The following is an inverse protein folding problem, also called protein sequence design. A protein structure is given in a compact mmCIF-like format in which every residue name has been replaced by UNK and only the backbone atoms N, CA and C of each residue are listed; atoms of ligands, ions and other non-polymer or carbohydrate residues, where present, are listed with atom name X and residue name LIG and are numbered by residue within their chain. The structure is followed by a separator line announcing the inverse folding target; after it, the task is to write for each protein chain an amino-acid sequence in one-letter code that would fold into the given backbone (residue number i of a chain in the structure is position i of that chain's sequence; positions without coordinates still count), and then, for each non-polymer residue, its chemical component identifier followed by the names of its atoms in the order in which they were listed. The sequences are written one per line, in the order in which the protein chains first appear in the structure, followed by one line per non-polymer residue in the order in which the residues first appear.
data_IF_528525759019
#
_entry.id   IF_528525759019
#
_cell.length_a   1.000
_cell.length_b   1.000
_cell.length_c   1.000
_cell.angle_alpha   90.00
_cell.angle_beta   90.00
_cell.angle_gamma   90.00
#
_symmetry.space_group_name_H-M   'P 1'
#
loop_
_entity.id
_entity.type
_entity.pdbx_description
1 polymer ?
#
# COMPACT_ATOMS: atom_id res chain seq x y z
N UNK A 1 49.73 34.76 -3.85
CA UNK A 1 49.21 33.49 -3.36
C UNK A 1 48.57 33.92 -2.41
N UNK A 2 48.64 35.08 -1.31
CA UNK A 2 47.55 34.92 -0.43
C UNK A 2 46.03 35.38 -0.63
N UNK A 3 46.31 36.41 -1.56
CA UNK A 3 44.72 36.88 -2.18
C UNK A 3 43.77 35.54 -3.28
N UNK A 4 44.55 34.27 -3.32
CA UNK A 4 43.57 33.70 -3.97
C UNK A 4 43.90 32.11 -3.04
N UNK A 5 44.65 32.29 -1.66
CA UNK A 5 43.79 31.53 -0.69
C UNK A 5 42.68 31.88 0.09
N UNK A 6 42.75 33.31 0.02
CA UNK A 6 41.27 34.06 0.55
C UNK A 6 40.43 34.03 -0.56
N UNK A 7 40.26 33.66 -1.85
CA UNK A 7 39.37 33.43 -2.88
C UNK A 7 38.40 32.19 -2.95
N UNK A 8 40.38 31.01 -2.27
CA UNK A 8 39.34 29.47 -2.05
C UNK A 8 38.98 29.51 -1.00
N UNK A 9 39.21 30.11 0.21
CA UNK A 9 38.63 29.98 1.62
C UNK A 9 36.84 30.20 1.69
N UNK A 10 36.84 31.43 0.82
CA UNK A 10 35.72 32.21 0.58
C UNK A 10 34.53 31.27 -0.49
N UNK A 11 35.69 30.69 -1.14
CA UNK A 11 34.30 29.49 -2.36
C UNK A 11 34.39 28.37 -1.72
N UNK A 12 35.23 27.92 -0.64
CA UNK A 12 35.05 26.57 0.47
C UNK A 12 33.71 26.85 1.23
N UNK A 13 33.87 28.38 2.09
CA UNK A 13 32.84 28.74 2.90
C UNK A 13 31.43 28.95 2.40
N UNK A 14 31.28 29.17 1.13
CA UNK A 14 29.95 29.54 0.26
C UNK A 14 29.34 28.11 0.02
N UNK A 15 30.48 26.73 -0.41
CA UNK A 15 29.96 25.50 -1.13
C UNK A 15 29.39 25.26 0.63
N UNK A 16 30.07 25.10 1.71
CA UNK A 16 29.76 24.13 2.77
C UNK A 16 28.64 25.04 3.41
N UNK A 17 28.72 26.21 3.23
CA UNK A 17 27.04 26.88 3.83
C UNK A 17 25.70 26.74 3.36
N UNK A 18 25.99 26.66 1.46
CA UNK A 18 25.19 25.93 1.01
C UNK A 18 24.84 24.46 1.18
N UNK A 19 25.62 23.43 1.10
CA UNK A 19 25.61 22.54 1.18
C UNK A 19 24.81 22.12 2.52
N UNK A 20 25.29 22.77 3.94
CA UNK A 20 24.72 22.80 5.13
C UNK A 20 23.32 23.13 5.12
N UNK A 21 22.96 24.05 4.18
CA UNK A 21 21.46 24.42 4.34
C UNK A 21 20.45 24.10 3.48
N UNK A 22 21.15 23.07 2.12
CA UNK A 22 20.20 22.30 1.42
C UNK A 22 20.15 20.89 2.48
N UNK A 23 21.33 20.67 3.35
CA UNK A 23 21.11 19.69 3.97
C UNK A 23 20.05 19.46 5.01
N UNK A 24 20.15 20.53 5.89
CA UNK A 24 19.06 21.27 6.45
C UNK A 24 17.54 21.32 6.19
N UNK A 25 17.19 22.06 5.21
CA UNK A 25 16.28 22.09 4.56
C UNK A 25 15.49 21.00 3.46
N UNK A 26 16.32 19.65 3.35
CA UNK A 26 15.96 18.90 2.66
C UNK A 26 15.33 17.79 4.41
N UNK A 27 16.11 18.23 5.15
CA UNK A 27 16.04 17.36 6.61
C UNK A 27 15.09 17.76 7.21
N UNK A 28 14.68 18.61 7.29
CA UNK A 28 13.44 19.46 8.21
C UNK A 28 12.22 19.97 7.56
N UNK A 29 11.66 18.99 6.27
CA UNK A 29 10.34 19.69 5.74
C UNK A 29 9.11 19.58 6.69
N UNK A 30 8.71 20.23 6.74
CA UNK A 30 7.69 19.48 7.71
C UNK A 30 6.00 20.21 7.14
N UNK A 31 5.15 19.06 7.09
CA UNK A 31 3.60 19.24 7.05
C UNK A 31 2.69 20.15 7.75
N UNK A 32 2.50 21.38 7.70
CA UNK A 32 1.39 22.30 8.70
C UNK A 32 0.26 21.23 8.80
N UNK A 33 -0.24 20.38 9.91
CA UNK A 33 -0.79 20.14 10.43
C UNK A 33 -2.16 21.22 11.09
N UNK A 34 -3.54 20.97 10.43
CA UNK A 34 -4.94 21.77 11.11
C UNK A 34 -5.40 20.77 12.04
N UNK A 35 -6.02 21.13 13.22
CA UNK A 35 -6.51 20.62 14.18
C UNK A 35 -8.14 20.05 14.03
N UNK A 36 -8.53 21.11 12.58
CA UNK A 36 -10.39 20.70 11.92
C UNK A 36 -9.96 19.86 10.82
N UNK A 37 -8.98 19.38 10.07
CA UNK A 37 -8.68 18.39 9.50
C UNK A 37 -9.80 17.14 9.40
N UNK A 38 -10.29 16.71 9.23
CA UNK A 38 -10.91 15.43 9.48
C UNK A 38 -9.75 14.31 8.43
N UNK A 39 -9.03 14.64 7.26
CA UNK A 39 -8.42 13.81 6.64
C UNK A 39 -7.78 14.94 5.62
N UNK A 40 -6.44 13.92 5.30
CA UNK A 40 -5.45 14.94 4.37
C UNK A 40 -5.40 13.25 3.24
N UNK A 41 -5.21 14.28 1.92
CA UNK A 41 -4.97 13.76 0.80
C UNK A 41 -3.67 14.04 0.71
N UNK A 42 -2.34 13.04 0.16
CA UNK A 42 -0.87 13.69 -0.10
C UNK A 42 -1.06 13.20 -1.41
N UNK A 43 -0.60 14.12 -2.17
CA UNK A 43 -0.36 14.09 -3.58
C UNK A 43 1.55 14.21 -4.07
N UNK A 44 1.82 13.86 -5.24
CA UNK A 44 3.59 13.73 -5.37
C UNK A 44 3.76 15.22 -5.07
N UNK A 45 3.72 16.05 -5.53
CA UNK A 45 3.50 17.60 -5.12
C UNK A 45 3.01 18.70 -3.86
N UNK A 46 2.42 18.24 -3.37
CA UNK A 46 1.65 19.16 -2.39
C UNK A 46 0.71 17.85 -1.83
N UNK A 47 0.10 18.69 -0.24
CA UNK A 47 -0.69 17.98 0.75
C UNK A 47 -2.27 18.94 0.98
N UNK A 48 -3.40 18.12 0.83
CA UNK A 48 -4.61 19.28 1.08
C UNK A 48 -5.53 18.68 2.15
N UNK A 49 -5.58 19.14 3.30
CA UNK A 49 -6.10 19.16 4.07
C UNK A 49 -7.94 19.40 4.31
N UNK A 50 -8.70 18.66 4.52
CA UNK A 50 -10.24 18.49 4.31
C UNK A 50 -10.73 18.49 5.50
N UNK A 51 -11.98 19.05 5.53
CA UNK A 51 -13.02 19.03 6.95
C UNK A 51 -14.18 18.70 6.15
N UNK A 52 -14.93 17.65 6.85
CA UNK A 52 -16.22 17.00 6.79
C UNK A 52 -17.27 17.67 7.19
N UNK A 53 -18.20 18.42 6.55
CA UNK A 53 -19.22 19.40 7.01
C UNK A 53 -20.16 18.41 6.28
N UNK A 54 -21.37 17.93 7.11
CA UNK A 54 -22.31 17.38 6.35
C UNK A 54 -22.17 16.41 5.63
N UNK A 55 -20.64 15.14 5.89
CA UNK A 55 -20.95 14.21 4.78
C UNK A 55 -20.52 15.15 3.51
N UNK A 56 -20.08 16.39 3.09
CA UNK A 56 -19.38 17.20 2.31
C UNK A 56 -17.63 17.56 2.87
N UNK A 57 -16.83 17.16 1.87
CA UNK A 57 -15.21 17.43 2.10
C UNK A 57 -15.36 18.45 1.82
N UNK A 58 -15.03 19.77 2.21
CA UNK A 58 -14.67 21.14 2.37
C UNK A 58 -12.99 20.68 2.49
N UNK A 59 -12.04 21.74 1.51
CA UNK A 59 -10.77 21.65 1.79
C UNK A 59 -10.50 23.11 2.56
N UNK A 60 -10.26 22.80 3.74
CA UNK A 60 -9.36 24.14 4.32
C UNK A 60 -7.96 24.56 4.24
N UNK A 61 -7.14 23.46 3.81
CA UNK A 61 -5.81 24.17 3.95
C UNK A 61 -4.89 23.12 2.40
N UNK A 62 -3.98 24.26 1.59
CA UNK A 62 -2.80 23.25 0.68
C UNK A 62 -1.72 23.85 1.07
N UNK A 63 -1.04 23.03 1.03
CA UNK A 63 0.55 22.93 1.29
C UNK A 63 1.07 22.66 0.15
N UNK A 64 1.80 23.31 -0.48
CA UNK A 64 2.94 22.80 -1.78
C UNK A 64 3.66 22.26 -1.52
N UNK A 65 4.89 21.58 -2.03
CA UNK A 65 5.92 21.16 -1.81
C UNK A 65 6.81 21.22 -2.99
N UNK A 66 8.42 21.61 -2.82
CA UNK A 66 9.08 21.85 -3.34
C UNK A 66 9.80 20.97 -4.10
N UNK A 67 10.25 20.75 -5.67
CA UNK A 67 10.57 19.59 -6.49
C UNK A 67 11.73 18.58 -5.42
N UNK A 68 12.02 19.00 -4.06
CA UNK A 68 12.86 18.18 -3.48
C UNK A 68 12.06 17.25 -2.29
N UNK A 69 10.61 17.56 -1.97
CA UNK A 69 9.68 17.21 -1.16
C UNK A 69 8.56 16.25 -2.13
N UNK A 70 9.16 15.93 -2.73
CA UNK A 70 8.31 14.60 -3.34
C UNK A 70 7.85 13.39 -2.59
N UNK A 71 6.58 13.35 -2.74
CA UNK A 71 5.80 12.11 -2.74
C UNK A 71 5.75 11.27 -3.67
N UNK A 72 6.26 9.85 -2.74
CA UNK A 72 6.10 8.60 -4.04
C UNK A 72 4.53 8.53 -4.81
N UNK A 73 4.64 8.25 -5.67
CA UNK A 73 3.36 7.53 -6.85
C UNK A 73 3.06 6.49 -6.45
N UNK A 74 3.02 5.18 -5.19
CA UNK A 74 2.70 4.32 -5.57
C UNK A 74 2.05 3.65 -3.85
N UNK A 75 2.33 2.56 -3.72
CA UNK A 75 1.92 1.98 -2.27
C UNK A 75 1.86 3.17 -0.93
N UNK A 76 1.17 3.02 -0.37
CA UNK A 76 1.66 3.54 1.03
C UNK A 76 1.15 2.37 2.47
N UNK A 77 1.62 2.70 2.89
CA UNK A 77 1.47 2.25 4.42
C UNK A 77 1.54 2.80 5.64
N UNK A 78 0.94 2.53 6.77
CA UNK A 78 0.41 3.05 7.93
C UNK A 78 1.62 2.52 9.45
N UNK A 79 2.46 3.33 9.72
CA UNK A 79 3.04 2.76 11.00
C UNK A 79 2.59 3.43 12.08
N UNK A 80 2.61 2.67 13.13
CA UNK A 80 2.61 2.81 14.51
C UNK A 80 1.60 3.79 14.77
N UNK A 81 0.43 3.94 13.96
CA UNK A 81 -0.71 4.36 13.96
C UNK A 81 -0.87 6.34 13.78
N UNK A 82 0.51 6.51 12.74
CA UNK A 82 1.18 8.08 12.82
C UNK A 82 2.12 8.25 11.73
N UNK A 83 2.86 7.46 11.27
CA UNK A 83 3.28 7.40 10.39
C UNK A 83 2.56 7.29 9.12
N UNK A 84 2.78 7.76 7.68
CA UNK A 84 2.37 7.67 6.55
C UNK A 84 3.24 7.13 5.85
N UNK A 85 4.20 6.00 5.29
CA UNK A 85 4.86 5.48 4.72
C UNK A 85 4.84 5.83 3.52
N UNK A 86 5.73 6.08 2.17
CA UNK A 86 4.93 6.12 0.53
C UNK A 86 6.57 5.15 -0.27
N UNK A 87 5.49 4.49 -1.09
CA UNK A 87 6.33 4.13 -2.18
C UNK A 87 6.76 4.84 -3.19
N UNK A 88 8.01 5.31 -4.23
CA UNK A 88 8.22 5.55 -5.34
C UNK A 88 8.20 4.39 -6.59
N UNK A 89 7.35 4.49 -6.96
CA UNK A 89 6.82 3.55 -8.22
C UNK A 89 7.56 4.24 -9.49
N UNK A 90 8.34 5.94 -9.90
CA UNK A 90 8.57 6.17 -11.17
C UNK A 90 10.23 6.49 -11.26
N UNK A 91 10.55 5.84 -12.36
CA UNK A 91 11.82 5.38 -12.56
C UNK A 91 12.57 6.76 -12.13
N UNK A 92 13.99 6.05 -11.39
CA UNK A 92 15.09 7.22 -11.56
C UNK A 92 14.85 8.41 -11.87
N UNK A 93 14.42 9.60 -11.06
CA UNK A 93 14.99 11.07 -10.88
C UNK A 93 16.11 10.36 -9.88
N UNK A 94 16.77 11.29 -10.00
CA UNK A 94 17.99 11.54 -8.90
C UNK A 94 17.42 11.79 -7.39
N UNK A 95 17.53 11.25 -6.64
CA UNK A 95 17.02 10.51 -5.37
C UNK A 95 15.75 9.88 -4.75
N UNK A 96 16.04 8.45 -5.13
CA UNK A 96 14.84 7.23 -4.56
C UNK A 96 14.75 6.98 -3.08
N UNK A 97 13.92 8.16 -2.25
CA UNK A 97 14.42 8.37 -0.70
C UNK A 97 13.41 7.22 -0.26
N UNK A 98 13.34 6.27 0.71
CA UNK A 98 12.18 6.36 1.85
C UNK A 98 11.60 7.36 2.21
N UNK A 99 10.23 7.73 2.59
CA UNK A 99 9.71 8.84 2.72
C UNK A 99 8.39 8.57 3.59
N UNK A 100 8.15 9.15 4.22
CA UNK A 100 7.21 9.28 5.78
C UNK A 100 6.97 10.59 6.28
N UNK A 101 5.96 10.85 6.85
CA UNK A 101 4.76 12.07 7.36
C UNK A 101 4.65 11.36 8.75
N UNK A 102 5.01 11.82 9.62
CA UNK A 102 4.37 12.16 10.81
C UNK A 102 3.35 12.54 11.25
N UNK A 103 1.99 12.10 11.25
CA UNK A 103 1.29 13.12 11.32
C UNK A 103 0.49 13.62 13.06
N UNK A 104 1.45 13.32 13.25
CA UNK A 104 1.47 14.42 15.15
C UNK A 104 1.93 15.23 15.01
N UNK A 105 3.37 15.30 14.23
CA UNK A 105 4.21 16.79 14.29
C UNK A 105 4.16 17.20 13.11
N UNK A 106 3.65 16.46 12.22
CA UNK A 106 3.88 17.33 10.68
C UNK A 106 5.53 16.71 9.84
N UNK A 107 6.39 16.46 10.95
CA UNK A 107 7.70 16.27 10.45
C UNK A 107 7.90 15.17 9.29
N UNK A 108 8.35 15.55 8.31
CA UNK A 108 8.87 14.79 7.06
C UNK A 108 10.28 14.06 6.83
N UNK A 109 10.32 12.40 7.30
CA UNK A 109 11.15 11.68 7.61
C UNK A 109 12.13 11.56 5.54
N UNK A 110 12.93 11.73 5.17
CA UNK A 110 13.11 10.95 3.93
C UNK A 110 14.58 10.85 3.99
N UNK A 111 14.67 9.54 3.73
CA UNK A 111 16.28 8.81 3.55
C UNK A 111 16.30 8.29 2.67
N UNK A 112 17.58 8.46 1.57
CA UNK A 112 18.19 7.73 0.43
C UNK A 112 18.05 6.19 0.57
N UNK A 113 17.50 5.39 -0.44
CA UNK A 113 17.52 4.07 -0.32
C UNK A 113 17.36 3.17 -1.62
N UNK A 114 17.75 2.16 -2.10
CA UNK A 114 17.86 1.26 -3.42
C UNK A 114 16.52 0.90 -3.16
N UNK A 115 15.69 0.86 -1.99
CA UNK A 115 14.55 -0.11 -1.69
C UNK A 115 13.41 0.97 -1.90
N UNK A 116 13.24 2.30 -2.15
CA UNK A 116 12.71 3.49 -2.19
C UNK A 116 11.37 2.86 -3.40
N UNK A 117 11.17 2.17 -4.31
CA UNK A 117 10.39 1.67 -5.03
C UNK A 117 9.81 0.36 -4.85
N UNK A 118 9.75 -0.54 -3.61
CA UNK A 118 9.55 -1.58 -3.32
C UNK A 118 9.31 -2.08 -1.92
N UNK A 119 8.31 -1.24 -1.44
CA UNK A 119 8.01 -1.80 -0.32
C UNK A 119 6.74 -2.53 -0.60
N UNK A 120 6.48 -3.67 0.31
CA UNK A 120 6.02 -4.82 0.08
C UNK A 120 4.55 -5.05 0.41
N UNK A 121 4.50 -4.38 2.24
CA UNK A 121 3.68 -4.79 3.44
C UNK A 121 4.31 -4.14 4.53
N UNK A 122 3.33 -4.45 5.86
CA UNK A 122 3.60 -3.79 6.99
C UNK A 122 3.47 -4.73 8.11
N UNK A 123 3.83 -4.58 9.21
CA UNK A 123 3.53 -5.32 10.64
C UNK A 123 2.50 -4.63 11.44
N UNK A 124 2.35 -2.89 10.67
CA UNK A 124 1.97 -2.12 11.96
C UNK A 124 3.32 -1.26 12.47
N UNK A 125 4.42 -1.87 12.73
CA UNK A 125 5.89 -1.09 13.40
C UNK A 125 6.88 -1.06 12.42
N UNK A 126 7.07 -2.06 11.51
CA UNK A 126 8.01 -1.98 10.90
C UNK A 126 7.42 -1.83 9.16
N UNK A 127 7.72 -1.92 7.98
CA UNK A 127 7.70 -1.88 6.89
C UNK A 127 8.35 -3.18 6.15
N UNK A 128 8.27 -3.66 5.37
CA UNK A 128 9.00 -4.68 4.33
C UNK A 128 9.29 -4.77 2.76
N UNK A 129 10.25 -5.29 2.41
CA UNK A 129 10.40 -5.07 1.05
C UNK A 129 10.70 -6.79 0.63
N UNK A 130 9.89 -7.16 -0.23
CA UNK A 130 10.20 -8.10 -0.83
C UNK A 130 10.65 -8.21 -2.07
N UNK A 131 12.02 -9.40 -2.66
CA UNK A 131 11.96 -9.38 -4.02
C UNK A 131 13.14 -8.87 -4.33
N UNK A 132 13.20 -7.40 -4.72
CA UNK A 132 14.42 -7.11 -4.44
C UNK A 132 15.80 -7.39 -4.45
N UNK A 133 16.83 -7.81 -4.99
CA UNK A 133 17.99 -7.94 -4.75
C UNK A 133 17.87 -10.08 -3.78
N UNK A 134 16.79 -10.59 -4.29
CA UNK A 134 16.11 -11.67 -3.95
C UNK A 134 16.46 -11.60 -2.36
N UNK A 135 16.34 -10.49 -1.37
CA UNK A 135 15.78 -11.13 -0.16
C UNK A 135 14.47 -10.37 0.51
N UNK A 136 13.97 -10.66 1.56
CA UNK A 136 13.48 -10.19 2.19
C UNK A 136 14.29 -9.05 3.34
N UNK A 137 13.54 -7.72 3.36
CA UNK A 137 14.28 -7.23 4.13
C UNK A 137 13.30 -6.09 5.06
N UNK A 138 13.25 -5.98 6.27
CA UNK A 138 12.67 -5.45 7.68
C UNK A 138 13.44 -4.26 7.71
N UNK A 139 12.58 -2.84 8.27
CA UNK A 139 13.11 -1.51 8.02
C UNK A 139 12.17 -1.14 9.00
N UNK A 140 12.85 -0.59 10.42
CA UNK A 140 11.69 0.43 11.09
C UNK A 140 11.02 2.07 10.32
N UNK A 141 10.71 2.34 11.72
CA UNK A 141 10.09 3.99 10.98
C UNK A 141 10.98 4.31 11.01
N UNK A 142 12.61 4.74 10.87
CA UNK A 142 13.54 5.31 11.19
C UNK A 142 14.39 5.19 9.49
N UNK A 143 13.78 4.61 9.14
CA UNK A 143 14.21 3.73 7.49
C UNK A 143 15.71 3.03 8.05
N UNK A 144 15.44 2.62 8.89
CA UNK A 144 16.92 1.94 9.07
C UNK A 144 16.78 0.25 8.94
N UNK A 145 17.52 -0.47 8.40
CA UNK A 145 17.45 -1.65 8.38
C UNK A 145 17.78 -2.43 9.38
N UNK A 146 16.66 -3.43 9.45
CA UNK A 146 16.88 -4.21 11.10
C UNK A 146 17.86 -5.69 10.84
N UNK A 147 16.65 -6.01 9.59
CA UNK A 147 16.92 -7.68 8.81
C UNK A 147 16.46 -7.69 8.13
N UNK A 148 17.52 -8.71 7.63
CA UNK A 148 17.80 -8.61 6.10
C UNK A 148 17.77 -10.78 6.23
N UNK A 149 16.52 -11.50 4.98
CA UNK A 149 16.64 -12.98 4.80
C UNK A 149 17.18 -13.01 3.30
N UNK A 150 18.44 -13.73 2.89
CA UNK A 150 18.32 -14.21 1.56
C UNK A 150 17.23 -14.97 1.27
N UNK A 151 16.45 -14.82 0.05
CA UNK A 151 15.91 -15.73 -0.37
C UNK A 151 16.30 -17.23 -0.96
N UNK A 152 15.58 -17.89 -1.06
CA UNK A 152 15.96 -19.49 -1.89
C UNK A 152 16.16 -18.57 -3.48
N UNK A 153 17.30 -19.67 -3.76
CA UNK A 153 17.35 -18.83 -5.09
C UNK A 153 16.43 -19.44 -6.70
N UNK A 154 15.41 -20.74 -5.73
CA UNK A 154 14.48 -20.90 -6.63
C UNK A 154 12.96 -20.78 -6.31
N UNK A 155 13.19 -19.86 -4.92
CA UNK A 155 12.21 -19.01 -4.86
C UNK A 155 11.64 -17.43 -5.79
N UNK A 156 10.37 -17.28 -6.18
CA UNK A 156 10.01 -15.94 -6.83
C UNK A 156 8.91 -15.83 -6.17
N UNK A 157 9.17 -15.05 -4.57
CA UNK A 157 8.25 -13.98 -4.25
C UNK A 157 7.35 -13.15 -4.94
N UNK A 158 6.03 -13.27 -4.84
CA UNK A 158 5.61 -12.33 -5.18
C UNK A 158 5.20 -10.86 -4.42
N UNK A 159 5.03 -9.71 -4.85
CA UNK A 159 5.78 -8.34 -4.25
C UNK A 159 5.02 -7.67 -3.20
N UNK A 160 4.30 -9.15 -2.13
CA UNK A 160 3.63 -8.92 -1.47
C UNK A 160 3.62 -9.39 -0.24
N UNK A 161 3.75 -8.45 1.23
CA UNK A 161 4.67 -9.40 2.64
C UNK A 161 3.43 -9.00 3.21
N UNK A 162 2.65 -9.51 3.95
CA UNK A 162 1.87 -10.38 4.92
C UNK A 162 2.75 -10.40 6.24
N UNK A 163 2.31 -9.76 7.48
CA UNK A 163 2.63 -10.23 9.25
C UNK A 163 1.99 -9.96 10.44
N UNK A 164 2.37 -11.38 11.43
CA UNK A 164 0.98 -10.84 11.85
C UNK A 164 2.23 -10.61 13.13
N UNK A 165 1.74 -10.82 14.68
CA UNK A 165 2.76 -10.68 16.01
C UNK A 165 4.28 -11.54 16.02
N UNK A 166 4.20 -12.95 15.33
CA UNK A 166 4.83 -13.89 15.22
C UNK A 166 5.59 -14.09 13.71
N UNK A 167 4.82 -14.18 12.82
CA UNK A 167 5.28 -14.78 11.36
C UNK A 167 5.12 -13.51 10.53
N UNK A 168 6.03 -13.45 9.40
CA UNK A 168 6.26 -12.90 8.38
C UNK A 168 5.82 -13.93 7.14
N UNK A 169 4.64 -13.66 6.19
CA UNK A 169 3.60 -14.78 5.17
C UNK A 169 4.76 -14.09 3.78
N UNK A 170 5.26 -14.83 3.04
CA UNK A 170 5.73 -14.35 1.52
C UNK A 170 4.95 -15.45 0.63
N UNK A 171 3.93 -15.10 -0.01
CA UNK A 171 3.59 -16.09 -0.92
C UNK A 171 4.68 -15.56 -2.27
N UNK A 172 4.56 -17.08 -3.55
CA UNK A 172 5.52 -16.57 -4.16
C UNK A 172 5.37 -18.49 -5.38
N UNK A 173 6.12 -18.27 -6.22
CA UNK A 173 6.45 -19.40 -6.88
C UNK A 173 7.88 -19.75 -6.61
N UNK A 174 7.69 -21.83 -6.39
CA UNK A 174 9.25 -21.89 -6.95
C UNK A 174 9.17 -23.04 -7.53
N UNK A 175 10.38 -23.00 -8.57
CA UNK A 175 10.94 -23.50 -9.34
C UNK A 175 12.23 -24.37 -9.61
N UNK A 176 11.99 -25.45 -9.87
CA UNK A 176 13.38 -26.36 -10.29
C UNK A 176 13.95 -25.80 -11.71
N UNK A 177 14.84 -24.86 -11.58
CA UNK A 177 15.62 -24.84 -12.96
C UNK A 177 16.16 -25.98 -13.65
N UNK A 178 15.54 -25.83 -14.86
CA UNK A 178 15.47 -27.09 -15.67
C UNK A 178 14.52 -27.99 -15.95
N UNK A 179 13.52 -27.73 -15.27
CA UNK A 179 12.19 -28.65 -15.39
C UNK A 179 11.13 -27.78 -15.48
N UNK A 180 10.37 -27.20 -16.61
CA UNK A 180 9.42 -26.21 -16.21
C UNK A 180 8.09 -26.72 -15.83
N UNK A 181 7.61 -28.15 -15.81
CA UNK A 181 6.58 -28.67 -15.07
C UNK A 181 6.65 -28.47 -13.82
N UNK A 182 7.73 -27.99 -12.60
CA UNK A 182 8.13 -28.02 -11.73
C UNK A 182 7.27 -27.29 -10.75
N UNK A 183 7.09 -25.89 -11.74
CA UNK A 183 6.36 -24.86 -10.68
C UNK A 183 5.12 -25.51 -9.54
N UNK A 184 5.77 -24.80 -8.45
CA UNK A 184 4.78 -25.26 -7.21
C UNK A 184 4.11 -23.52 -6.56
N UNK A 185 3.52 -23.08 -6.26
CA UNK A 185 2.13 -22.64 -5.39
C UNK A 185 2.77 -22.66 -4.17
N UNK A 186 3.72 -21.39 -3.54
CA UNK A 186 3.98 -21.72 -2.03
C UNK A 186 3.97 -20.87 -1.22
N UNK A 187 3.63 -21.17 -0.08
CA UNK A 187 3.76 -19.52 1.15
C UNK A 187 5.02 -19.58 1.79
N UNK A 188 5.72 -19.17 2.38
CA UNK A 188 6.68 -18.98 3.29
C UNK A 188 6.45 -18.30 4.33
N UNK A 189 6.54 -19.08 5.62
CA UNK A 189 6.33 -18.14 6.82
C UNK A 189 8.02 -18.44 7.58
N UNK A 190 8.15 -17.38 8.11
CA UNK A 190 9.04 -16.47 8.24
C UNK A 190 8.96 -16.02 9.89
N UNK A 191 9.94 -16.66 10.86
CA UNK A 191 9.77 -16.28 12.52
C UNK A 191 10.40 -14.68 12.20
N UNK A 192 9.29 -13.84 13.07
CA UNK A 192 10.03 -12.89 13.34
C UNK A 192 11.22 -12.33 13.80
N UNK A 193 11.30 -13.28 15.07
CA UNK A 193 12.49 -13.11 15.97
C UNK A 193 13.78 -13.42 15.49
N UNK A 194 13.45 -14.95 15.08
CA UNK A 194 14.84 -15.08 14.21
C UNK A 194 15.35 -14.98 13.14
N UNK A 195 14.00 -14.45 12.18
CA UNK A 195 14.47 -14.25 10.70
C UNK A 195 14.85 -14.99 9.92
N UNK A 196 14.56 -16.06 10.16
CA UNK A 196 14.51 -17.32 9.46
C UNK A 196 13.35 -18.03 9.13
N UNK A 197 13.25 -19.07 7.72
CA UNK A 197 12.05 -19.31 7.07
C UNK A 197 11.87 -20.68 8.43
N UNK A 198 10.76 -20.62 8.70
CA UNK A 198 10.26 -21.77 9.99
C UNK A 198 9.36 -22.87 9.02
N UNK A 199 9.34 -21.91 7.96
CA UNK A 199 7.97 -23.49 7.34
C UNK A 199 7.96 -22.79 5.46
N UNK A 200 7.46 -23.88 4.60
CA UNK A 200 7.11 -23.34 3.33
C UNK A 200 5.64 -24.46 3.57
N UNK A 201 4.77 -24.05 2.75
CA UNK A 201 3.42 -24.46 2.53
C UNK A 201 3.18 -24.24 1.20
N UNK A 202 2.97 -25.51 0.54
CA UNK A 202 2.66 -25.50 -1.15
C UNK A 202 1.10 -25.42 -0.66
N UNK A 203 0.23 -24.72 -2.28
CA UNK A 203 -1.39 -24.62 -2.63
C UNK A 203 -1.03 -24.97 -4.08
N UNK A 204 -2.26 -25.10 -4.49
CA UNK A 204 -2.80 -25.54 -5.75
C UNK A 204 -2.55 -24.64 -6.68
N UNK A 205 -1.31 -25.33 -6.99
CA UNK A 205 -0.10 -24.66 -8.41
C UNK A 205 -1.43 -23.97 -9.52
N UNK A 206 -2.76 -23.96 -9.63
CA UNK A 206 -3.22 -23.57 -11.10
C UNK A 206 -3.85 -22.67 -10.63
N UNK A 207 -3.73 -21.57 -9.24
CA UNK A 207 -4.10 -20.96 -8.74
C UNK A 207 -3.62 -19.49 -8.88
N UNK A 208 -3.82 -18.62 -9.18
CA UNK A 208 -3.65 -16.97 -10.06
C UNK A 208 -3.75 -16.29 -8.62
N UNK A 209 -2.79 -16.17 -7.77
CA UNK A 209 -3.18 -14.94 -6.40
C UNK A 209 -2.58 -13.30 -6.63
N UNK A 210 -3.41 -13.09 -6.43
CA UNK A 210 -3.24 -11.25 -6.18
C UNK A 210 -3.10 -10.64 -4.97
N UNK A 211 -3.16 -9.05 -4.98
CA UNK A 211 -2.51 -8.74 -3.19
C UNK A 211 -3.87 -8.94 -2.63
N UNK A 212 -3.17 -9.63 -1.62
CA UNK A 212 -4.17 -10.02 -0.50
C UNK A 212 -4.24 -9.18 0.51
N UNK A 213 -4.66 -9.73 1.97
CA UNK A 213 -4.49 -8.60 3.13
C UNK A 213 -4.37 -10.27 4.23
N UNK A 214 -3.51 -10.07 5.60
CA UNK A 214 -3.70 -10.63 6.59
C UNK A 214 -4.57 -9.77 7.43
N UNK A 215 -5.92 -10.73 8.05
CA UNK A 215 -6.66 -9.62 8.79
C UNK A 215 -6.64 -11.21 10.00
N UNK A 216 -6.39 -10.27 11.07
CA UNK A 216 -6.48 -10.94 12.22
C UNK A 216 -5.13 -12.58 12.19
N UNK A 217 -5.88 -13.82 12.31
CA UNK A 217 -5.11 -14.92 11.68
C UNK A 217 -5.58 -15.48 10.28
N UNK A 218 -5.97 -15.04 9.70
CA UNK A 218 -6.52 -15.58 8.57
C UNK A 218 -5.83 -14.17 7.07
N UNK A 219 -4.64 -14.93 6.42
CA UNK A 219 -4.67 -14.57 4.94
C UNK A 219 -5.65 -14.35 3.99
N UNK A 220 -6.25 -14.03 3.58
CA UNK A 220 -6.83 -13.45 2.26
C UNK A 220 -6.39 -13.34 0.95
N UNK A 221 -6.41 -14.00 0.42
CA UNK A 221 -5.55 -14.23 -1.10
C UNK A 221 -6.62 -14.18 -2.29
N UNK A 222 -7.06 -13.24 -2.78
CA UNK A 222 -8.05 -13.00 -4.23
C UNK A 222 -7.78 -13.87 -5.46
N UNK A 223 -8.28 -14.68 -5.22
CA UNK A 223 -7.64 -15.60 -7.05
C UNK A 223 -8.56 -14.63 -8.20
N UNK A 224 -7.80 -14.74 -9.23
CA UNK A 224 -8.24 -13.64 -9.97
C UNK A 224 -8.76 -14.77 -11.22
N UNK A 225 -7.75 -15.75 -11.70
CA UNK A 225 -7.86 -16.84 -12.60
C UNK A 225 -7.45 -18.20 -11.94
N UNK A 226 -7.79 -19.28 -12.83
CA UNK A 226 -7.36 -20.46 -12.35
C UNK A 226 -6.41 -20.71 -14.10
N UNK A 227 -5.51 -21.10 -13.21
CA UNK A 227 -4.35 -21.13 -14.67
C UNK A 227 -5.00 -22.34 -15.75
N UNK A 228 -5.67 -22.11 -16.64
CA UNK A 228 -5.85 -23.44 -17.65
C UNK A 228 -4.35 -23.28 -19.17
N UNK A 229 -4.20 -24.27 -19.49
CA UNK A 229 -3.04 -25.06 -20.51
C UNK A 229 -3.45 -23.79 -22.17
N UNK A 230 -4.82 -23.24 -22.13
CA UNK A 230 -5.24 -22.46 -23.42
C UNK A 230 -6.16 -21.21 -22.42
N UNK A 231 -5.50 -19.96 -23.29
CA UNK A 231 -5.93 -18.93 -22.87
C UNK A 231 -7.49 -18.37 -23.06
N UNK A 232 -8.25 -19.35 -23.81
CA UNK A 232 -9.30 -19.70 -24.02
C UNK A 232 -10.37 -20.13 -22.85
N UNK A 233 -9.87 -21.36 -21.92
CA UNK A 233 -10.44 -21.64 -20.94
C UNK A 233 -10.24 -21.37 -19.51
N UNK A 234 -9.42 -19.55 -19.60
CA UNK A 234 -9.12 -18.69 -17.58
C UNK A 234 -10.35 -18.62 -17.41
N UNK A 235 -10.77 -19.50 -16.60
CA UNK A 235 -12.60 -19.58 -15.59
C UNK A 235 -12.15 -18.37 -15.07
N UNK A 236 -13.78 -17.66 -14.86
CA UNK A 236 -13.69 -16.61 -13.82
C UNK A 236 -13.79 -17.13 -12.78
N UNK A 237 -12.71 -16.82 -11.41
CA UNK A 237 -13.51 -17.09 -10.16
C UNK A 237 -14.03 -16.11 -9.27
N UNK A 238 -14.39 -16.83 -8.33
CA UNK A 238 -15.31 -16.66 -7.36
C UNK A 238 -14.76 -16.05 -6.11
N UNK A 239 -13.57 -16.90 -6.42
CA UNK A 239 -12.79 -17.50 -4.93
C UNK A 239 -11.72 -16.71 -4.16
N UNK A 240 -11.53 -16.69 -2.78
CA UNK A 240 -10.47 -16.23 -2.19
C UNK A 240 -10.22 -17.41 -1.30
N UNK A 241 -8.48 -17.63 -1.84
CA UNK A 241 -8.05 -18.75 -0.89
C UNK A 241 -7.76 -17.86 0.27
N UNK A 242 -8.24 -18.68 1.30
CA UNK A 242 -7.48 -18.61 2.98
C UNK A 242 -6.49 -19.26 3.12
N UNK A 243 -5.77 -18.63 4.41
CA UNK A 243 -4.85 -19.51 4.75
C UNK A 243 -5.00 -18.93 6.22
N UNK A 244 -5.32 -20.41 7.17
CA UNK A 244 -5.31 -20.13 8.43
C UNK A 244 -3.73 -20.04 9.36
N UNK A 245 -3.57 -18.98 9.95
CA UNK A 245 -2.26 -19.10 10.48
C UNK A 245 -1.47 -19.58 11.63
N UNK A 246 -3.25 -19.97 12.38
CA UNK A 246 -2.74 -20.92 13.53
C UNK A 246 -3.21 -22.28 13.30
N UNK A 247 -3.50 -22.76 12.22
CA UNK A 247 -3.62 -24.28 11.93
C UNK A 247 -2.87 -24.54 10.64
N UNK A 248 -1.91 -23.46 10.20
CA UNK A 248 -1.34 -23.62 9.31
C UNK A 248 -2.05 -23.91 7.89
N UNK A 249 -3.15 -23.99 7.70
CA UNK A 249 -3.85 -24.52 6.35
C UNK A 249 -4.73 -23.73 5.84
N UNK A 250 -4.63 -24.53 4.27
CA UNK A 250 -5.50 -23.43 3.18
C UNK A 250 -6.81 -24.03 3.45
N UNK A 251 -7.85 -23.11 2.74
CA UNK A 251 -9.19 -23.25 2.28
C UNK A 251 -9.92 -21.88 1.43
N UNK A 252 -11.09 -22.18 0.94
CA UNK A 252 -11.37 -21.02 0.11
C UNK A 252 -12.83 -20.49 0.92
N UNK A 253 -12.78 -19.39 0.23
CA UNK A 253 -14.06 -18.42 0.33
C UNK A 253 -14.55 -18.09 -1.08
N UNK A 254 -15.74 -18.70 -1.74
CA UNK A 254 -16.43 -18.52 -2.63
C UNK A 254 -17.50 -17.24 -2.59
N UNK A 255 -17.25 -15.87 -3.03
CA UNK A 255 -17.97 -14.74 -2.91
C UNK A 255 -19.47 -15.14 -3.92
N UNK A 256 -20.69 -14.37 -3.80
CA UNK A 256 -21.41 -14.13 -4.68
C UNK A 256 -21.36 -13.87 -6.03
N UNK A 257 -20.04 -13.09 -5.98
CA UNK A 257 -19.57 -11.80 -7.08
C UNK A 257 -18.17 -12.16 -8.07
N UNK A 258 -18.09 -12.47 -8.85
CA UNK A 258 -16.94 -12.74 -9.44
C UNK A 258 -16.43 -12.31 -9.48
N UNK A 259 -14.39 -12.24 -9.86
CA UNK A 259 -13.49 -11.88 -10.07
C UNK A 259 -13.00 -10.83 -8.75
N UNK A 260 -12.46 -11.42 -7.79
CA UNK A 260 -12.46 -11.06 -6.23
C UNK A 260 -11.03 -10.33 -6.99
N UNK A 261 -10.46 -8.87 -6.26
CA UNK A 261 -9.36 -8.35 -6.81
C UNK A 261 -8.94 -7.45 -5.57
N UNK A 262 -8.54 -6.51 -5.21
CA UNK A 262 -7.72 -5.90 -4.13
C UNK A 262 -8.61 -5.99 -2.73
N UNK A 263 -7.69 -6.53 -1.53
CA UNK A 263 -8.75 -6.62 -0.59
C UNK A 263 -7.91 -5.67 0.34
N UNK A 264 -8.93 -4.65 0.91
CA UNK A 264 -8.61 -3.41 1.62
C UNK A 264 -8.91 -3.58 3.43
N UNK A 265 -8.22 -3.30 4.31
CA UNK A 265 -9.13 -3.35 5.73
C UNK A 265 -9.93 -2.18 5.43
N UNK A 266 -11.13 -2.61 6.59
CA UNK A 266 -11.63 -1.82 7.16
C UNK A 266 -11.75 -1.04 8.68
N UNK A 267 -11.99 0.28 9.07
CA UNK A 267 -11.43 0.46 10.57
C UNK A 267 -12.47 -1.10 11.67
N UNK A 268 -13.36 -1.47 11.32
CA UNK A 268 -13.65 -2.67 11.60
C UNK A 268 -12.97 -3.88 11.28
N UNK A 269 -12.50 -4.13 12.32
CA UNK A 269 -11.51 -5.72 12.42
C UNK A 269 -12.16 -7.03 12.01
N UNK A 270 -13.34 -6.56 11.42
CA UNK A 270 -14.22 -7.88 10.98
C UNK A 270 -14.69 -7.81 9.43
N UNK A 271 -14.33 -6.42 8.85
CA UNK A 271 -14.97 -6.10 7.63
C UNK A 271 -13.65 -5.93 6.91
N UNK A 272 -13.86 -6.54 5.34
CA UNK A 272 -13.24 -6.72 4.43
C UNK A 272 -13.83 -5.67 3.02
N UNK A 273 -13.18 -4.92 2.81
CA UNK A 273 -13.16 -3.89 1.22
C UNK A 273 -12.92 -5.17 0.48
N UNK A 274 -13.62 -5.77 -0.67
CA UNK A 274 -12.98 -6.84 -1.44
C UNK A 274 -13.62 -5.98 -2.85
N UNK A 275 -12.40 -5.53 -3.48
CA UNK A 275 -12.79 -4.13 -5.07
C UNK A 275 -13.13 -5.73 -6.41
N UNK A 276 -14.05 -6.13 -7.01
CA UNK A 276 -14.02 -6.48 -8.39
C UNK A 276 -13.42 -6.38 -9.12
N UNK A 277 -12.22 -7.02 -9.88
CA UNK A 277 -11.78 -6.89 -10.91
C UNK A 277 -13.00 -6.43 -12.38
N UNK A 278 -13.25 -5.38 -13.05
CA UNK A 278 -14.01 -5.14 -13.89
C UNK A 278 -13.16 -4.76 -14.91
N UNK A 279 -14.07 -5.34 -16.26
CA UNK A 279 -13.49 -4.59 -17.67
C UNK A 279 -13.51 -3.07 -17.32
N UNK A 280 -12.05 -2.42 -18.56
CA UNK A 280 -12.44 -1.11 -18.15
C UNK A 280 -13.27 -0.28 -18.56
N UNK A 281 -14.83 -0.55 -18.92
CA UNK A 281 -15.60 -0.81 -19.49
C UNK A 281 -16.98 -0.24 -18.39
N UNK A 282 -16.49 -1.36 -17.80
CA UNK A 282 -17.49 -1.66 -16.69
C UNK A 282 -17.25 -0.54 -15.11
N UNK A 283 -18.93 -0.18 -14.47
CA UNK A 283 -18.97 0.45 -13.37
C UNK A 283 -18.22 -0.50 -12.21
N UNK A 284 -17.77 0.61 -11.22
CA UNK A 284 -16.51 0.37 -10.40
C UNK A 284 -17.64 -0.97 -9.36
N UNK A 285 -17.43 -1.84 -8.90
CA UNK A 285 -17.98 -2.82 -7.93
C UNK A 285 -17.38 -3.16 -6.66
N UNK A 286 -17.70 -3.73 -5.67
CA UNK A 286 -16.96 -4.26 -4.41
C UNK A 286 -18.41 -4.65 -3.48
N UNK A 287 -17.32 -5.71 -2.74
CA UNK A 287 -17.91 -6.15 -1.41
C UNK A 287 -17.73 -6.39 -0.23
N UNK A 288 -18.13 -5.80 0.41
CA UNK A 288 -18.14 -5.65 2.18
C UNK A 288 -18.39 -6.70 2.86
N UNK A 289 -17.43 -7.55 3.22
CA UNK A 289 -17.26 -8.92 3.96
C UNK A 289 -17.14 -9.06 5.26
N UNK A 290 -17.98 -9.69 5.78
CA UNK A 290 -17.66 -9.87 7.34
C UNK A 290 -17.11 -11.52 7.56
N UNK A 291 -15.88 -11.07 7.87
CA UNK A 291 -15.28 -12.14 8.24
C UNK A 291 -15.73 -12.97 9.26
N UNK A 292 -16.36 -13.02 10.23
CA UNK A 292 -16.87 -13.30 11.64
C UNK A 292 -18.55 -14.46 10.82
N UNK A 293 -19.19 -13.33 10.12
CA UNK A 293 -20.65 -14.46 10.02
C UNK A 293 -20.83 -14.58 8.57
N UNK A 294 -19.35 -14.41 7.38
CA UNK A 294 -19.37 -14.77 6.03
C UNK A 294 -20.83 -14.01 5.35
N UNK A 295 -20.92 -12.85 6.02
CA UNK A 295 -21.75 -12.36 5.24
C UNK A 295 -21.65 -11.10 4.35
N UNK A 296 -21.83 -11.27 3.10
CA UNK A 296 -21.96 -10.44 1.97
C UNK A 296 -22.70 -9.04 1.99
N UNK A 297 -22.07 -7.77 1.79
CA UNK A 297 -22.98 -6.66 1.13
C UNK A 297 -22.15 -6.17 -0.62
N UNK A 298 -22.55 -6.50 -1.76
CA UNK A 298 -22.30 -6.13 -3.04
C UNK A 298 -22.86 -4.92 -3.09
N UNK A 299 -21.80 -3.99 -3.83
CA UNK A 299 -22.03 -2.59 -4.33
C UNK A 299 -21.34 -2.42 -5.18
N UNK A 300 -22.08 -1.48 -6.66
CA UNK A 300 -22.19 -1.20 -7.71
C UNK A 300 -22.12 0.27 -8.06
N UNK A 301 -21.17 1.19 -8.61
CA UNK A 301 -21.11 2.49 -8.83
C UNK A 301 -21.61 2.74 -10.49
N UNK A 302 -23.05 2.49 -10.39
CA UNK A 302 -23.39 2.62 -11.98
C UNK A 302 -23.22 3.89 -12.65
N UNK A 303 -23.94 4.86 -11.25
CA UNK A 303 -23.44 6.66 -11.88
C UNK A 303 -22.01 7.05 -11.98
N UNK A 304 -20.89 6.69 -12.22
CA UNK A 304 -19.63 6.64 -12.58
C UNK A 304 -19.35 6.49 -13.65
N UNK A 305 -19.77 5.18 -14.39
CA UNK A 305 -19.73 5.05 -15.74
C UNK A 305 -19.96 5.88 -16.54
N UNK A 306 -18.91 5.99 -17.95
CA UNK A 306 -17.52 5.06 -17.77
C UNK A 306 -16.64 5.85 -16.96
N UNK A 307 -15.77 4.60 -17.20
CA UNK A 307 -14.16 4.93 -16.94
C UNK A 307 -13.83 6.28 -17.59
N UNK A 308 -13.30 6.84 -16.39
CA UNK A 308 -11.72 6.33 -16.28
C UNK A 308 -11.07 6.18 -14.22
N UNK A 309 -12.67 6.44 -13.75
CA UNK A 309 -12.48 5.77 -12.29
C UNK A 309 -11.95 4.42 -12.00
N UNK A 310 -11.28 4.26 -10.88
CA UNK A 310 -10.43 3.09 -10.50
C UNK A 310 -10.36 3.74 -9.22
N UNK A 311 -10.39 2.75 -7.63
CA UNK A 311 -10.42 3.19 -6.67
C UNK A 311 -8.81 3.15 -5.87
N UNK A 312 -8.14 4.34 -6.02
CA UNK A 312 -6.80 4.74 -5.52
C UNK A 312 -7.14 4.31 -3.91
N UNK A 313 -7.65 4.80 -2.93
CA UNK A 313 -7.95 4.27 -2.08
C UNK A 313 -8.83 4.47 -1.38
N UNK A 314 -9.49 3.04 -0.16
CA UNK A 314 -10.58 3.28 0.30
C UNK A 314 -10.26 3.66 1.94
N UNK A 315 -11.02 4.06 2.64
CA UNK A 315 -11.04 4.44 4.09
C UNK A 315 -12.22 4.26 4.75
N UNK A 316 -12.86 3.83 6.10
CA UNK A 316 -13.75 3.81 6.52
C UNK A 316 -13.55 4.71 7.61
N UNK A 317 -14.67 5.96 7.38
CA UNK A 317 -14.74 7.38 8.08
C UNK A 317 -14.92 6.84 9.89
N UNK A 318 -16.35 6.20 9.66
CA UNK A 318 -16.97 5.51 10.68
C UNK A 318 -18.05 4.54 10.19
N UNK A 319 -18.49 3.73 11.06
CA UNK A 319 -19.93 2.89 10.97
C UNK A 319 -19.81 2.62 9.36
N UNK A 320 -20.70 3.07 9.24
CA UNK A 320 -21.14 2.65 8.05
C UNK A 320 -20.29 3.56 6.20
N UNK A 321 -19.97 5.07 6.63
CA UNK A 321 -19.46 5.65 5.66
C UNK A 321 -17.62 5.31 5.51
N UNK A 322 -17.68 5.13 4.25
CA UNK A 322 -16.25 4.77 3.16
C UNK A 322 -16.00 6.23 2.50
N UNK A 323 -14.68 6.94 2.86
CA UNK A 323 -14.19 7.80 1.85
C UNK A 323 -13.25 6.98 0.37
N UNK A 324 -14.09 7.30 -0.59
CA UNK A 324 -13.21 6.33 -1.78
C UNK A 324 -12.84 7.63 -2.90
N UNK A 325 -11.44 7.03 -2.65
CA UNK A 325 -10.41 8.08 -3.47
C UNK A 325 -10.85 7.45 -5.21
N UNK A 326 -10.81 8.15 -5.94
CA UNK A 326 -11.03 8.11 -7.18
C UNK A 326 -9.90 8.76 -8.06
N UNK A 327 -9.69 8.60 -9.25
CA UNK A 327 -9.36 9.54 -10.66
C UNK A 327 -9.62 10.54 -10.54
N UNK A 328 -9.31 11.61 -9.59
CA UNK A 328 -9.77 13.01 -9.62
C UNK A 328 -10.96 13.30 -8.77
N UNK A 329 -11.69 12.37 -8.01
CA UNK A 329 -12.66 12.54 -6.93
C UNK A 329 -12.42 11.87 -5.48
N UNK A 330 -13.26 12.65 -5.01
CA UNK A 330 -13.36 11.84 -3.40
C UNK A 330 -14.68 11.99 -3.16
N UNK A 331 -14.86 10.71 -3.08
CA UNK A 331 -16.41 9.71 -2.88
C UNK A 331 -16.70 9.71 -1.30
N UNK A 332 -17.84 10.09 -0.82
CA UNK A 332 -18.30 9.93 0.56
C UNK A 332 -19.86 8.81 0.50
N UNK A 333 -19.54 7.71 0.94
CA UNK A 333 -20.46 6.69 0.62
C UNK A 333 -21.24 5.61 1.32
N UNK A 334 -22.06 5.59 2.24
CA UNK A 334 -22.94 5.05 2.92
C UNK A 334 -22.86 3.39 2.46
N UNK A 335 -22.39 2.97 2.82
CA UNK A 335 -22.72 1.23 2.25
C UNK A 335 -23.65 0.50 3.01
N UNK A 336 -24.21 0.55 3.82
CA UNK A 336 -25.59 0.45 4.30
C UNK A 336 -26.88 0.69 3.66
N UNK A 337 -27.32 2.14 3.58
CA UNK A 337 -27.69 2.62 2.51
C UNK A 337 -27.46 2.49 1.13
N UNK A 338 -27.03 1.98 0.48
CA UNK A 338 -25.69 1.89 -0.79
C UNK A 338 -25.80 3.24 -1.81
N UNK A 339 -25.16 4.08 -1.21
CA UNK A 339 -25.75 5.40 -1.85
C UNK A 339 -24.50 6.52 -1.51
N UNK A 340 -24.31 7.15 -2.64
CA UNK A 340 -23.39 8.15 -2.60
C UNK A 340 -23.94 9.65 -1.62
N UNK A 341 -23.18 9.79 -0.67
CA UNK A 341 -23.61 11.11 0.59
C UNK A 341 -22.88 12.35 -0.40
N UNK A 342 -21.53 12.28 -0.87
CA UNK A 342 -21.29 13.14 -1.41
C UNK A 342 -20.10 13.06 -2.68
N UNK A 343 -19.49 13.61 -3.52
CA UNK A 343 -18.82 14.04 -4.51
C UNK A 343 -17.57 15.28 -4.38
N UNK A 344 -16.57 15.19 -4.03
CA UNK A 344 -15.99 16.68 -4.70
C UNK A 344 -14.83 16.25 -5.68
N UNK A 345 -15.23 16.91 -6.26
CA UNK A 345 -13.64 17.25 -7.48
C UNK A 345 -12.50 17.68 -7.13
N UNK A 346 -11.48 16.33 -7.05
CA UNK A 346 -10.39 16.58 -6.55
C UNK A 346 -9.04 17.55 -7.78
N UNK A 347 -8.18 18.22 -7.32
CA UNK A 347 -7.23 19.11 -7.96
C UNK A 347 -6.31 18.56 -8.45
N UNK A 348 -6.10 17.56 -8.29
CA UNK A 348 -5.04 16.17 -9.43
C UNK A 348 -5.86 14.57 -9.57
N UNK A 349 -5.74 14.07 -10.48
CA UNK A 349 -6.28 12.79 -10.60
C UNK A 349 -5.49 11.90 -9.91
N UNK A 350 -4.22 12.24 -9.28
CA UNK A 350 -3.38 10.58 -9.01
C UNK A 350 -3.04 11.13 -7.38
N UNK A 351 -3.61 10.55 -6.48
CA UNK A 351 -3.35 10.59 -5.04
C UNK A 351 -2.25 9.61 -4.26
N UNK A 352 -1.24 10.08 -3.91
CA UNK A 352 -0.33 9.11 -3.11
C UNK A 352 -0.50 8.58 -1.97
N UNK A 353 -0.95 8.94 -1.07
CA UNK A 353 -1.90 8.34 0.29
C UNK A 353 -3.30 9.29 0.84
N UNK A 354 -3.90 8.75 1.77
CA UNK A 354 -4.65 9.18 2.74
C UNK A 354 -4.62 9.11 3.92
N UNK A 355 -4.27 10.10 4.58
CA UNK A 355 -4.31 9.94 6.21
C UNK A 355 -5.69 10.50 6.59
N UNK A 356 -6.33 9.21 7.96
CA UNK A 356 -7.59 10.17 8.75
C UNK A 356 -7.50 10.83 9.86
N UNK A 357 -7.46 11.75 10.45
CA UNK A 357 -7.23 11.85 11.84
C UNK A 357 -8.51 11.37 12.52
N UNK A 358 -8.37 10.80 13.66
CA UNK A 358 -8.99 10.11 14.65
C UNK A 358 -9.72 10.52 15.86
#
# INVERSE_FOLDING_TARGET
MKKMIIALLAAFCLIFSFIAWKLETYQHAKVELDSNADFYLVYPGKIEAFQLSNDQPKLIHTQKMNSDNYFGSGKNHILDNQYLVFTNDQQKFINDNLVSIDFKTGEILRKPSKYATYISGTDGQHFYTAGPFHALSQFDNTFKLKNQLKLDDNFFPLPYVYADDTFIYLNGNQMTTGQSDSQKNVLYIIDKTSFTTSDIVEYDKNLVTHEGLLAKDILYLPITSHHALDYKDIETSYDILTFNTKTRTFSSITLSQPTPGSIQPLKEDNLLFIEHESDWLSAISFTIYNTQTGQESYHRLDELNPRPYYIDHVRQLDGNRLLLILAGKALIYDWQAKKVLSQTILSEDYVSGVWLND
#
